data_IF_357279670524
#
_entry.id   IF_357279670524
#
_cell.length_a   1.000
_cell.length_b   1.000
_cell.length_c   1.000
_cell.angle_alpha   90.00
_cell.angle_beta   90.00
_cell.angle_gamma   90.00
#
_symmetry.space_group_name_H-M   'P 1'
#
loop_
_entity.id
_entity.type
_entity.pdbx_description
1 polymer ?
#
# COMPACT_ATOMS: atom_id res chain seq x y z
N UNK A 1 6.69 -5.89 -12.25
CA UNK A 1 6.90 -6.82 -13.86
C UNK A 1 5.78 -5.93 -14.89
N UNK A 2 6.30 -5.38 -15.44
CA UNK A 2 5.71 -5.47 -16.95
C UNK A 2 3.78 -6.04 -16.89
N UNK A 3 3.51 -7.25 -16.65
CA UNK A 3 2.31 -7.40 -16.58
C UNK A 3 1.73 -7.01 -15.53
N UNK A 4 2.27 -6.86 -14.34
CA UNK A 4 1.34 -5.96 -13.41
C UNK A 4 1.01 -4.55 -13.69
N UNK A 5 1.95 -3.95 -14.42
CA UNK A 5 2.21 -2.48 -14.83
C UNK A 5 0.42 -2.36 -15.49
N UNK A 6 0.21 -3.01 -16.30
CA UNK A 6 -1.04 -3.09 -17.11
C UNK A 6 -2.33 -3.50 -16.26
N UNK A 7 -2.12 -4.12 -15.43
CA UNK A 7 -3.26 -4.50 -15.15
C UNK A 7 -4.12 -3.92 -13.69
N UNK A 8 -3.03 -3.45 -13.33
CA UNK A 8 -3.47 -2.43 -12.21
C UNK A 8 -3.66 -0.74 -12.76
N UNK A 9 -4.90 -0.28 -13.00
CA UNK A 9 -4.98 1.34 -13.49
C UNK A 9 -4.41 2.23 -12.56
N UNK A 10 -4.85 2.28 -11.20
CA UNK A 10 -4.22 2.69 -10.65
C UNK A 10 -3.47 1.97 -8.93
N UNK A 11 -2.33 2.82 -8.94
CA UNK A 11 -1.41 1.75 -7.62
C UNK A 11 -0.85 2.77 -7.22
N UNK A 12 -0.93 2.40 -5.83
CA UNK A 12 -0.61 3.51 -4.73
C UNK A 12 -0.04 2.87 -3.86
N UNK A 13 0.91 3.31 -3.24
CA UNK A 13 2.20 2.78 -1.94
C UNK A 13 1.76 4.18 -0.95
N UNK A 14 1.68 3.82 0.26
CA UNK A 14 1.92 4.75 1.81
C UNK A 14 2.47 3.67 2.48
N UNK A 15 3.28 4.63 3.07
CA UNK A 15 4.03 3.99 4.42
C UNK A 15 3.44 4.11 5.88
N UNK A 16 2.70 3.41 6.49
CA UNK A 16 2.16 4.07 7.70
C UNK A 16 3.39 3.61 9.07
N UNK A 17 3.23 5.60 9.14
CA UNK A 17 3.26 5.54 10.90
C UNK A 17 3.72 4.41 11.92
N UNK A 18 4.40 5.09 12.70
CA UNK A 18 3.95 4.43 13.75
C UNK A 18 2.57 4.18 14.22
N UNK A 19 2.18 5.28 14.53
CA UNK A 19 0.65 5.83 14.34
C UNK A 19 -0.18 5.05 13.33
N UNK A 20 -1.05 4.43 13.67
CA UNK A 20 -2.40 4.68 12.57
C UNK A 20 -3.61 5.39 12.67
N UNK A 21 -3.51 6.71 12.06
CA UNK A 21 -4.01 7.41 12.20
C UNK A 21 -5.01 7.90 10.65
N UNK A 22 -6.08 7.43 11.20
CA UNK A 22 -7.24 7.03 9.80
C UNK A 22 -7.54 8.33 9.13
N UNK A 23 -8.00 9.27 9.43
CA UNK A 23 -7.74 10.53 9.08
C UNK A 23 -6.69 10.88 8.03
N UNK A 24 -5.13 10.99 9.06
CA UNK A 24 -3.54 10.89 7.87
C UNK A 24 -3.47 10.17 7.00
N UNK A 25 -3.71 8.86 7.36
CA UNK A 25 -3.65 7.93 6.11
C UNK A 25 -4.64 7.87 5.13
N UNK A 26 -6.01 7.90 4.97
CA UNK A 26 -7.14 8.81 4.03
C UNK A 26 -6.10 9.70 3.22
N UNK A 27 -6.33 10.69 4.02
CA UNK A 27 -5.52 11.76 3.29
C UNK A 27 -4.30 11.89 2.37
N UNK A 28 -2.98 11.05 3.22
CA UNK A 28 -2.09 10.90 2.36
C UNK A 28 -2.21 9.36 1.02
N UNK A 29 -3.01 8.61 0.63
CA UNK A 29 -3.56 7.28 0.53
C UNK A 29 -4.52 8.63 -0.97
N UNK A 30 -5.32 9.42 -0.84
CA UNK A 30 -6.18 10.69 -1.27
C UNK A 30 -5.18 11.17 -2.15
N UNK A 31 -4.04 11.85 -1.72
CA UNK A 31 -3.06 12.66 -2.72
C UNK A 31 -2.24 11.90 -3.57
N UNK A 32 -2.07 10.38 -3.05
CA UNK A 32 -1.41 9.67 -3.88
C UNK A 32 -2.45 9.35 -5.15
N UNK A 33 -3.50 9.13 -5.12
CA UNK A 33 -4.43 8.84 -6.42
C UNK A 33 -4.81 9.88 -7.18
N UNK A 34 -4.58 9.65 -8.30
CA UNK A 34 -4.59 10.82 -9.48
C UNK A 34 -6.02 11.33 -9.81
N UNK A 35 -6.43 12.67 -9.65
CA UNK A 35 -7.40 13.06 -9.82
C UNK A 35 -8.29 13.06 -11.09
N UNK A 36 -9.17 12.65 -11.28
CA UNK A 36 -10.25 12.71 -12.69
C UNK A 36 -9.88 13.56 -13.36
N UNK A 37 -10.38 13.62 -14.87
CA UNK A 37 -10.47 15.16 -15.65
C UNK A 37 -11.53 16.04 -15.09
N UNK A 38 -12.54 15.47 -14.86
CA UNK A 38 -13.46 16.06 -14.22
C UNK A 38 -12.74 17.36 -12.86
N UNK A 39 -11.79 16.47 -11.88
CA UNK A 39 -11.48 17.81 -11.08
C UNK A 39 -10.99 18.91 -10.86
N UNK A 40 -10.14 18.78 -12.46
CA UNK A 40 -9.18 20.15 -12.47
C UNK A 40 -7.77 19.97 -11.88
N UNK A 41 -7.28 21.11 -12.04
CA UNK A 41 -5.80 20.77 -11.81
C UNK A 41 -5.57 20.59 -9.82
N UNK A 42 -6.52 21.20 -9.39
CA UNK A 42 -6.81 22.20 -8.28
C UNK A 42 -7.21 21.03 -6.62
N UNK A 43 -7.56 20.39 -7.54
CA UNK A 43 -7.92 18.78 -6.35
C UNK A 43 -7.20 18.41 -5.72
N UNK A 44 -5.90 18.09 -6.27
CA UNK A 44 -5.03 17.12 -4.99
C UNK A 44 -4.51 17.90 -4.23
N UNK A 45 -4.97 18.96 -3.99
CA UNK A 45 -4.62 19.42 -2.15
C UNK A 45 -6.08 19.45 -1.39
N UNK A 46 -5.75 17.94 -0.77
CA UNK A 46 -6.71 17.97 0.46
C UNK A 46 -6.20 18.80 1.84
N UNK A 47 -6.72 19.93 2.08
CA UNK A 47 -6.30 20.72 3.15
C UNK A 47 -6.29 19.99 4.63
N UNK A 48 -5.46 20.42 5.21
CA UNK A 48 -5.77 20.08 7.32
C UNK A 48 -7.33 19.92 7.22
N UNK A 49 -8.29 20.99 6.73
CA UNK A 49 -9.56 21.45 6.98
C UNK A 49 -10.54 20.32 6.31
N UNK A 50 -9.66 19.66 5.32
CA UNK A 50 -10.87 18.72 4.46
C UNK A 50 -11.33 17.87 6.03
N UNK A 51 -12.77 17.45 5.70
CA UNK A 51 -12.98 16.28 6.51
C UNK A 51 -13.16 15.12 6.15
N UNK A 52 -12.98 13.63 6.82
CA UNK A 52 -12.70 12.70 6.48
C UNK A 52 -13.77 12.25 5.74
N UNK A 53 -15.01 11.99 5.65
CA UNK A 53 -15.96 11.47 4.72
C UNK A 53 -15.75 12.68 3.28
N UNK A 54 -15.68 13.71 3.15
CA UNK A 54 -14.95 14.34 1.86
C UNK A 54 -14.01 13.57 1.11
N UNK A 55 -12.76 13.17 1.70
CA UNK A 55 -11.82 11.90 1.55
C UNK A 55 -12.27 11.15 0.96
N UNK A 56 -13.15 10.34 1.79
CA UNK A 56 -13.21 9.47 1.38
C UNK A 56 -14.39 8.83 0.04
N UNK A 57 -15.17 9.86 0.06
CA UNK A 57 -15.87 10.34 -0.98
C UNK A 57 -15.34 9.97 -2.02
N UNK A 58 -14.26 11.29 -2.35
CA UNK A 58 -13.15 11.82 -3.48
C UNK A 58 -12.84 10.39 -3.87
N UNK A 59 -11.82 9.54 -2.60
CA UNK A 59 -11.37 8.34 -3.15
C UNK A 59 -12.14 7.42 -4.06
N UNK A 60 -13.50 7.44 -3.51
CA UNK A 60 -14.16 6.41 -4.14
C UNK A 60 -14.60 6.90 -5.64
N UNK A 61 -14.91 8.19 -5.50
CA UNK A 61 -15.00 8.27 -7.30
C UNK A 61 -13.93 8.67 -7.51
N UNK A 62 -12.74 8.37 -7.56
CA UNK A 62 -11.32 8.28 -8.31
C UNK A 62 -11.27 7.00 -8.62
N UNK A 63 -11.76 6.14 -7.87
CA UNK A 63 -11.21 4.35 -7.75
C UNK A 63 -12.43 4.03 -9.08
N UNK A 64 -13.56 4.67 -8.88
CA UNK A 64 -15.15 4.27 -9.41
C UNK A 64 -14.74 3.41 -10.92
N UNK A 65 -14.93 2.56 -11.06
CA UNK A 65 -15.00 1.58 -12.04
C UNK A 65 -13.36 1.05 -12.53
N UNK A 66 -12.62 1.45 -11.68
CA UNK A 66 -10.78 1.26 -11.90
C UNK A 66 -10.50 -0.35 -11.12
N UNK A 67 -9.63 -0.70 -11.54
CA UNK A 67 -8.62 -1.11 -11.04
C UNK A 67 -7.67 -0.99 -10.08
N UNK A 68 -7.50 -1.86 -8.84
CA UNK A 68 -6.19 -0.20 -8.12
C UNK A 68 -5.44 -1.64 -7.29
N UNK A 69 -4.49 -1.24 -7.16
CA UNK A 69 -3.26 -1.84 -5.98
C UNK A 69 -2.95 -0.93 -4.87
N UNK A 70 -3.64 -0.89 -3.81
CA UNK A 70 -3.45 0.21 -2.90
C UNK A 70 -2.37 -1.12 -1.74
N UNK A 71 -1.01 0.05 -1.53
CA UNK A 71 0.26 -1.15 -0.49
C UNK A 71 0.31 -0.33 0.53
N UNK A 72 -0.43 -0.67 2.10
CA UNK A 72 -0.05 0.23 3.25
C UNK A 72 1.18 -0.60 4.21
N UNK A 73 2.24 0.10 3.86
CA UNK A 73 3.79 -0.65 4.05
C UNK A 73 3.58 -0.62 5.37
N UNK A 74 4.76 -1.44 6.31
CA UNK A 74 4.70 -1.20 7.81
C UNK A 74 3.93 -0.92 8.75
N UNK A 75 3.02 -1.61 8.31
CA UNK A 75 1.88 -1.30 9.86
C UNK A 75 1.95 -1.77 11.41
N UNK A 76 2.90 -0.92 11.99
CA UNK A 76 3.32 -1.19 13.05
C UNK A 76 1.75 -1.78 14.29
N UNK A 77 0.95 -0.62 14.05
CA UNK A 77 -0.19 -1.01 15.39
C UNK A 77 -1.52 -0.72 14.33
N UNK A 78 -2.70 -1.70 14.80
CA UNK A 78 -3.63 -1.24 14.31
C UNK A 78 -4.79 -2.20 15.30
N UNK A 79 -5.37 -1.45 16.41
CA UNK A 79 -5.35 -2.61 17.73
C UNK A 79 -7.30 -2.34 17.50
N UNK A 80 -8.03 -1.74 16.50
CA UNK A 80 -9.26 -1.26 16.59
C UNK A 80 -10.03 -1.45 15.14
N UNK A 81 -10.53 -2.98 15.46
CA UNK A 81 -11.36 -3.22 14.36
C UNK A 81 -12.14 -2.11 13.02
N UNK A 82 -13.11 -1.54 14.06
CA UNK A 82 -13.58 0.31 13.63
C UNK A 82 -12.78 0.74 12.75
N UNK A 83 -11.22 1.24 13.72
CA UNK A 83 -10.74 2.27 12.63
C UNK A 83 -10.24 1.39 11.46
N UNK A 84 -9.81 0.26 11.31
CA UNK A 84 -9.77 -0.41 9.85
C UNK A 84 -10.68 -0.55 9.44
N UNK A 85 -11.92 -0.66 9.40
CA UNK A 85 -13.19 -0.90 8.59
C UNK A 85 -13.10 0.90 8.01
N UNK A 86 -13.20 1.42 9.23
CA UNK A 86 -13.13 3.05 8.46
C UNK A 86 -12.26 3.62 7.93
N UNK A 87 -11.31 2.70 7.73
CA UNK A 87 -10.19 2.95 6.71
C UNK A 87 -10.51 2.73 4.97
N UNK A 88 -11.20 1.18 5.60
CA UNK A 88 -11.67 0.28 3.98
C UNK A 88 -12.85 1.22 3.80
N UNK A 89 -13.42 1.86 4.18
CA UNK A 89 -14.63 2.66 3.79
C UNK A 89 -14.51 3.08 2.24
N UNK A 90 -14.05 3.62 1.43
CA UNK A 90 -13.85 4.03 0.26
C UNK A 90 -13.72 3.26 -0.60
N UNK A 91 -13.02 2.23 -0.55
CA UNK A 91 -12.43 1.08 -1.44
C UNK A 91 -13.62 -0.04 -1.16
N UNK A 92 -14.74 -0.22 -0.39
CA UNK A 92 -15.61 -0.95 -0.77
C UNK A 92 -16.43 -0.88 -1.44
N UNK A 93 -17.20 0.51 -2.04
CA UNK A 93 -17.48 0.97 -3.25
C UNK A 93 -17.28 0.74 -4.99
N UNK A 94 -16.10 0.18 -4.66
CA UNK A 94 -15.34 -0.43 -6.34
C UNK A 94 -16.84 -1.28 -6.92
N UNK A 95 -16.54 -0.75 -8.09
CA UNK A 95 -17.35 -1.89 -9.30
C UNK A 95 -16.33 -2.53 -10.35
N UNK A 96 -15.20 -2.35 -10.42
CA UNK A 96 -14.45 -3.28 -10.70
C UNK A 96 -14.24 -4.45 -9.49
N UNK A 97 -13.79 -5.52 -10.47
CA UNK A 97 -13.66 -7.18 -10.13
C UNK A 97 -11.61 -7.04 -10.03
N UNK A 98 -11.10 -8.07 -8.92
CA UNK A 98 -9.80 -7.80 -9.33
C UNK A 98 -8.92 -6.63 -8.18
N UNK A 99 -9.94 -5.47 -7.86
CA UNK A 99 -9.07 -4.66 -6.83
C UNK A 99 -8.19 -5.65 -5.65
N UNK A 100 -7.08 -4.77 -5.03
CA UNK A 100 -6.34 -5.67 -4.05
C UNK A 100 -5.64 -4.27 -3.20
N UNK A 101 -5.89 -4.57 -1.75
CA UNK A 101 -5.12 -4.38 -0.80
C UNK A 101 -4.25 -4.64 0.23
N UNK A 102 -3.10 -4.93 -0.28
CA UNK A 102 -1.94 -5.26 0.54
C UNK A 102 -1.30 -4.37 1.09
N UNK A 103 -1.45 -5.27 2.81
CA UNK A 103 -0.31 -4.85 3.98
C UNK A 103 0.72 -5.65 4.13
N UNK A 104 1.70 -4.94 4.24
CA UNK A 104 3.27 -5.71 4.67
C UNK A 104 2.73 -5.05 6.32
N UNK A 105 3.32 -5.83 7.44
CA UNK A 105 3.77 -5.56 9.12
C UNK A 105 5.06 -6.76 9.10
N UNK A 106 5.33 -6.21 10.54
CA UNK A 106 6.12 -7.45 11.43
C UNK A 106 5.20 -7.95 12.13
N UNK A 107 3.96 -7.62 12.69
CA UNK A 107 3.68 -7.98 13.97
C UNK A 107 2.37 -9.17 13.39
N UNK A 108 2.46 -9.92 13.77
CA UNK A 108 1.64 -11.33 13.00
C UNK A 108 -0.05 -11.07 14.02
N UNK A 109 0.23 -10.07 14.75
CA UNK A 109 -1.39 -9.69 15.30
C UNK A 109 -2.18 -8.69 14.49
N UNK A 110 -1.37 -8.08 13.64
CA UNK A 110 -2.10 -6.88 12.77
C UNK A 110 -2.18 -7.60 11.39
N UNK A 111 -1.48 -8.64 11.34
CA UNK A 111 -1.85 -9.19 9.68
C UNK A 111 -3.37 -10.20 10.69
N UNK A 112 -3.13 -10.68 11.30
CA UNK A 112 -4.56 -11.54 11.83
C UNK A 112 -5.52 -10.72 11.67
N UNK A 113 -5.50 -9.35 11.81
CA UNK A 113 -6.92 -8.19 12.41
C UNK A 113 -6.96 -8.15 11.11
N UNK A 114 -6.25 -7.75 10.33
CA UNK A 114 -6.31 -6.88 9.00
C UNK A 114 -6.72 -8.09 7.92
N UNK A 115 -6.74 -9.58 7.94
CA UNK A 115 -6.12 -10.65 7.25
C UNK A 115 -7.58 -10.86 6.14
N UNK A 116 -8.31 -10.71 4.93
CA UNK A 116 -8.90 -11.41 4.02
C UNK A 116 -8.79 -13.17 3.84
N UNK A 117 -7.30 -13.16 3.10
CA UNK A 117 -6.46 -14.23 2.95
C UNK A 117 -5.68 -15.10 3.76
N UNK A 118 -5.26 -16.08 4.08
CA UNK A 118 -3.85 -16.54 4.36
C UNK A 118 -2.93 -15.65 4.68
N UNK A 119 -1.94 -14.93 5.83
CA UNK A 119 -0.90 -14.15 5.66
C UNK A 119 0.34 -14.98 5.00
N UNK A 120 0.86 -14.45 3.94
CA UNK A 120 2.24 -14.70 3.79
C UNK A 120 3.29 -14.18 4.60
N UNK A 121 3.47 -15.60 5.15
CA UNK A 121 4.72 -15.09 6.34
C UNK A 121 6.48 -15.08 5.55
N UNK A 122 6.82 -14.19 5.14
CA UNK A 122 8.42 -14.22 4.64
C UNK A 122 9.05 -14.74 5.38
N UNK A 123 9.60 -15.46 4.46
CA UNK A 123 11.05 -16.59 5.26
C UNK A 123 12.01 -15.50 5.01
N UNK A 124 13.28 -15.64 5.63
CA UNK A 124 14.74 -15.24 5.08
C UNK A 124 15.32 -15.67 3.88
N UNK A 125 15.82 -15.23 3.06
CA UNK A 125 16.83 -15.87 1.75
C UNK A 125 17.46 -17.35 2.24
N UNK A 126 17.07 -18.13 1.37
CA UNK A 126 18.47 -19.77 1.65
C UNK A 126 19.91 -19.24 1.43
N UNK A 127 20.66 -20.07 2.78
CA UNK A 127 21.58 -19.56 3.03
C UNK A 127 22.36 -19.43 0.89
N UNK A 128 22.28 -19.90 0.34
CA UNK A 128 23.28 -19.86 -0.72
C UNK A 128 22.66 -18.41 -1.50
N UNK A 129 21.65 -17.86 -1.52
CA UNK A 129 20.98 -16.69 -2.39
C UNK A 129 21.58 -15.89 -1.28
N UNK A 130 21.28 -15.80 -0.03
CA UNK A 130 21.97 -14.78 1.21
C UNK A 130 23.03 -14.29 0.90
N UNK A 131 24.16 -15.33 0.90
CA UNK A 131 25.52 -15.17 0.36
C UNK A 131 25.77 -14.80 -1.01
N UNK A 132 25.32 -14.82 -1.99
CA UNK A 132 25.27 -14.43 -3.28
C UNK A 132 24.99 -12.84 -2.95
N UNK A 133 23.77 -12.50 -2.52
CA UNK A 133 23.40 -10.83 -2.55
C UNK A 133 24.47 -10.42 -1.53
N UNK A 134 24.90 -10.87 -0.15
CA UNK A 134 25.95 -10.41 0.71
C UNK A 134 27.26 -10.23 -0.16
N UNK A 135 27.82 -10.88 -0.99
CA UNK A 135 28.57 -11.20 -1.62
C UNK A 135 28.25 -9.78 -3.02
N UNK A 136 26.98 -9.86 -3.74
CA UNK A 136 26.79 -8.40 -4.36
C UNK A 136 27.05 -7.40 -3.62
N UNK A 137 26.58 -6.93 -2.57
CA UNK A 137 26.49 -5.65 -1.52
C UNK A 137 27.84 -5.60 -0.86
N UNK A 138 29.05 -6.55 -1.15
CA UNK A 138 30.18 -6.32 -0.66
C UNK A 138 31.29 -5.58 -1.47
N UNK A 139 31.25 -6.34 -2.70
CA UNK A 139 32.25 -6.18 -4.08
C UNK A 139 31.50 -5.87 -4.83
N UNK A 140 30.36 -5.36 -5.43
CA UNK A 140 29.24 -5.11 -6.59
C UNK A 140 29.31 -6.33 -7.35
N UNK A 141 28.34 -6.03 -8.50
CA UNK A 141 28.17 -7.13 -9.62
C UNK A 141 29.51 -7.64 -10.22
N UNK A 142 30.61 -6.62 -10.44
CA UNK A 142 31.31 -6.67 -11.02
C UNK A 142 32.69 -7.13 -10.90
N UNK A 143 32.86 -7.29 -9.49
CA UNK A 143 33.87 -7.07 -9.02
C UNK A 143 34.57 -8.42 -7.94
N UNK A 144 33.30 -9.44 -8.00
CA UNK A 144 33.86 -10.71 -7.28
C UNK A 144 34.99 -11.25 -7.42
N UNK A 145 35.84 -11.54 -5.91
CA UNK A 145 37.08 -11.98 -6.63
C UNK A 145 36.86 -13.55 -6.74
N UNK A 146 37.47 -14.25 -7.52
CA UNK A 146 37.66 -15.05 -8.42
C UNK A 146 37.66 -16.29 -7.19
N UNK A 147 38.34 -16.28 -5.91
CA UNK A 147 39.04 -17.11 -4.80
C UNK A 147 38.61 -16.33 -3.65
N UNK A 148 38.03 -17.10 -2.88
CA UNK A 148 38.22 -17.24 -1.02
C UNK A 148 38.66 -18.36 -0.90
#
# INVERSE_FOLDING_TARGET
DARTQDHFQVKVWVCVSTDFDVPKLTREIHGCIPATDEEGNNSNIANETTNLDQLQRSIAHRLKSKRFLIVLDDIWKCDREDQWKTLLAPFTKGEAKGSMLLVTTRFPKVADMVKTVDPLELRGLEPNDFFTFFEACMFGEQHKPEKY
#
